data_IF_311180843874
#
_entry.id   IF_311180843874
#
_cell.length_a   1.000
_cell.length_b   1.000
_cell.length_c   1.000
_cell.angle_alpha   90.00
_cell.angle_beta   90.00
_cell.angle_gamma   90.00
#
_symmetry.space_group_name_H-M   'P 1'
#
loop_
_entity.id
_entity.type
_entity.pdbx_description
1 polymer ?
#
# COMPACT_ATOMS: atom_id res chain seq x y z
N UNK A 1 -24.83 -2.11 14.59
CA UNK A 1 -24.57 -3.53 15.27
C UNK A 1 -25.01 -4.29 13.75
N UNK A 2 -23.26 -5.10 13.48
CA UNK A 2 -23.19 -5.71 12.40
C UNK A 2 -23.92 -7.15 12.46
N UNK A 3 -24.60 -7.83 11.53
CA UNK A 3 -25.04 -9.17 11.89
C UNK A 3 -24.15 -10.35 11.93
N UNK A 4 -22.78 -9.71 11.91
CA UNK A 4 -21.53 -10.57 12.17
C UNK A 4 -21.01 -9.83 13.31
N UNK A 5 -20.84 -10.37 14.45
CA UNK A 5 -19.76 -9.89 15.45
C UNK A 5 -18.60 -10.67 15.51
N UNK A 6 -17.24 -9.85 15.32
CA UNK A 6 -16.07 -10.65 15.09
C UNK A 6 -15.51 -10.14 16.61
N UNK A 7 -14.94 -11.05 17.51
CA UNK A 7 -14.49 -10.38 18.59
C UNK A 7 -13.21 -9.67 18.52
N UNK A 8 -12.64 -9.62 17.72
CA UNK A 8 -11.50 -8.93 17.18
C UNK A 8 -12.31 -7.07 16.64
N UNK A 9 -11.89 -5.78 17.19
CA UNK A 9 -12.14 -4.89 17.06
C UNK A 9 -10.47 -4.32 15.64
N UNK A 10 -12.30 -4.25 14.22
CA UNK A 10 -11.02 -3.98 13.22
C UNK A 10 -10.69 -2.35 13.01
N UNK A 11 -9.95 -2.65 12.52
CA UNK A 11 -9.06 -1.24 11.93
C UNK A 11 -9.57 -1.06 10.84
N UNK A 12 -9.82 0.29 10.79
CA UNK A 12 -10.64 0.88 9.35
C UNK A 12 -10.13 2.73 9.44
N UNK A 13 -10.47 3.36 8.19
CA UNK A 13 -9.74 4.47 8.29
C UNK A 13 -9.89 5.46 9.47
N UNK A 14 -10.95 5.65 10.07
CA UNK A 14 -10.84 6.18 11.29
C UNK A 14 -10.10 5.50 12.23
N UNK A 15 -9.84 4.94 12.65
CA UNK A 15 -8.63 4.19 13.10
C UNK A 15 -7.61 4.92 13.01
N UNK A 16 -7.42 4.72 11.68
CA UNK A 16 -5.81 5.41 11.43
C UNK A 16 -5.55 7.37 12.01
N UNK A 17 -6.51 7.91 11.88
CA UNK A 17 -7.14 9.11 12.49
C UNK A 17 -7.16 9.06 13.90
N UNK A 18 -7.39 8.20 14.81
CA UNK A 18 -7.69 8.13 16.31
C UNK A 18 -5.76 7.44 16.34
N UNK A 19 -5.53 6.83 15.95
CA UNK A 19 -3.94 6.75 16.15
C UNK A 19 -3.05 7.59 16.24
N UNK A 20 -3.14 8.27 15.14
CA UNK A 20 -2.38 10.10 15.13
C UNK A 20 -2.33 10.52 15.87
N UNK A 21 -4.37 10.67 16.50
CA UNK A 21 -4.44 12.10 17.68
C UNK A 21 -3.66 11.32 19.01
N UNK A 22 -3.85 9.95 18.83
CA UNK A 22 -2.70 9.72 20.42
C UNK A 22 -1.61 9.42 20.23
N UNK A 23 -0.96 9.55 19.18
CA UNK A 23 0.24 9.90 18.86
C UNK A 23 0.96 8.19 18.94
N UNK A 24 0.69 7.56 18.40
CA UNK A 24 0.26 5.52 18.46
C UNK A 24 1.08 5.55 16.61
N UNK A 25 2.05 4.82 16.24
CA UNK A 25 2.50 4.66 15.05
C UNK A 25 1.80 3.85 14.25
N UNK A 26 1.34 4.07 12.75
CA UNK A 26 0.83 3.02 11.99
C UNK A 26 1.45 2.15 11.35
N UNK A 27 1.14 0.54 11.00
CA UNK A 27 2.07 0.18 10.59
C UNK A 27 1.18 -0.30 9.19
N UNK A 28 2.02 -0.44 8.11
CA UNK A 28 1.21 -1.07 6.81
C UNK A 28 2.46 -1.37 6.02
N UNK A 29 1.98 -2.11 5.43
CA UNK A 29 2.73 -3.32 4.87
C UNK A 29 1.69 -3.84 3.10
N UNK A 30 2.34 -4.00 2.19
CA UNK A 30 1.13 -4.64 0.73
C UNK A 30 1.53 -5.94 1.33
N UNK A 31 0.78 -6.43 0.27
CA UNK A 31 0.03 -8.33 0.08
C UNK A 31 -0.76 -7.67 -1.29
N UNK A 32 -0.66 -9.42 -1.91
CA UNK A 32 -1.34 -9.59 -3.29
C UNK A 32 -2.08 -10.47 -3.22
N UNK A 33 -2.00 -11.94 -1.97
CA UNK A 33 -2.52 -12.85 -2.42
C UNK A 33 -2.97 -13.43 -0.77
N UNK A 34 -3.63 -14.30 -1.12
CA UNK A 34 -4.76 -15.22 0.39
C UNK A 34 -3.32 -15.36 1.11
N UNK A 35 -2.62 -16.35 0.84
CA UNK A 35 -1.83 -16.52 2.24
C UNK A 35 -0.78 -15.63 2.38
N UNK A 36 -0.11 -14.68 1.76
CA UNK A 36 0.36 -13.34 2.29
C UNK A 36 -0.08 -12.54 3.23
N UNK A 37 -1.35 -11.95 2.94
CA UNK A 37 -2.15 -10.92 3.49
C UNK A 37 -2.78 -12.01 4.72
N UNK A 38 -2.65 -13.27 5.19
CA UNK A 38 -3.16 -13.99 5.93
C UNK A 38 -2.23 -14.16 7.16
N UNK A 39 -0.48 -14.19 6.80
CA UNK A 39 0.59 -14.21 7.58
C UNK A 39 0.97 -12.75 7.83
N UNK A 40 0.08 -11.80 7.31
CA UNK A 40 0.67 -10.30 7.57
C UNK A 40 -0.38 -10.03 8.64
N UNK A 41 -1.40 -9.96 8.33
CA UNK A 41 -2.59 -10.05 9.59
C UNK A 41 -2.57 -10.40 10.71
N UNK A 42 -1.84 -11.77 10.60
CA UNK A 42 -1.91 -12.42 11.93
C UNK A 42 -0.78 -11.72 12.55
N UNK A 43 0.01 -11.82 12.40
CA UNK A 43 1.57 -11.04 12.68
C UNK A 43 0.81 -9.42 13.61
N UNK A 44 -0.04 -8.83 13.42
CA UNK A 44 -0.78 -7.89 13.84
C UNK A 44 -0.63 -6.65 13.40
N UNK A 45 -0.17 -6.35 11.96
CA UNK A 45 -0.65 -5.24 10.89
C UNK A 45 -1.26 -4.46 11.43
N UNK A 46 -1.88 -3.20 11.28
CA UNK A 46 -2.85 -2.43 11.23
C UNK A 46 -3.32 -2.15 9.49
N UNK A 47 -2.40 -2.32 8.81
CA UNK A 47 -3.25 -1.74 7.26
C UNK A 47 -2.04 -2.68 6.39
N UNK A 48 -3.56 -3.17 5.25
CA UNK A 48 -2.59 -3.79 4.02
C UNK A 48 -2.67 -2.88 2.70
N UNK A 49 -2.28 -2.99 2.23
CA UNK A 49 -2.22 -1.86 0.75
C UNK A 49 -2.15 -3.55 -0.04
N UNK A 50 -3.07 -3.17 -1.22
CA UNK A 50 -3.33 -3.66 -2.36
C UNK A 50 -2.80 -2.96 -3.37
N UNK A 51 -1.06 -2.42 -3.34
CA UNK A 51 -0.50 -2.04 -4.48
C UNK A 51 -0.45 -2.02 -6.00
N UNK A 52 -0.15 -0.70 -6.55
CA UNK A 52 -0.56 -1.05 -8.08
C UNK A 52 1.62 -2.26 -8.34
N UNK A 53 2.15 -1.51 -7.57
CA UNK A 53 3.28 -2.20 -7.03
C UNK A 53 3.43 -3.97 -7.84
N UNK A 54 1.98 -4.62 -7.43
CA UNK A 54 1.71 -5.90 -7.86
C UNK A 54 2.16 -6.12 -9.28
N UNK A 55 1.96 -4.86 -10.20
CA UNK A 55 2.74 -4.91 -11.40
C UNK A 55 4.29 -5.21 -11.88
N UNK A 56 4.83 -4.98 -10.61
CA UNK A 56 6.34 -5.20 -10.52
C UNK A 56 6.31 -6.88 -9.67
N UNK A 57 5.93 -6.52 -8.54
CA UNK A 57 6.16 -7.67 -7.78
C UNK A 57 5.56 -9.01 -7.96
N UNK A 58 4.67 -8.77 -8.67
CA UNK A 58 3.61 -10.18 -9.35
C UNK A 58 4.09 -10.07 -10.59
N UNK A 59 3.85 -9.51 -11.66
CA UNK A 59 3.34 -9.43 -13.02
C UNK A 59 5.41 -9.05 -13.92
N UNK A 60 6.08 -8.64 -12.98
CA UNK A 60 7.16 -8.46 -14.11
C UNK A 60 7.10 -7.68 -14.76
N UNK A 61 6.35 -6.54 -14.30
CA UNK A 61 6.88 -5.47 -15.49
C UNK A 61 7.43 -4.44 -14.32
N UNK A 62 8.07 -3.42 -15.30
CA UNK A 62 9.22 -2.22 -15.49
C UNK A 62 8.66 -1.47 -14.29
N UNK A 63 7.03 -0.93 -14.19
CA UNK A 63 6.73 0.03 -13.40
C UNK A 63 5.10 -0.40 -13.41
N UNK A 64 4.67 0.54 -12.99
CA UNK A 64 2.88 0.68 -12.00
C UNK A 64 1.93 0.45 -13.51
N UNK A 65 2.32 1.01 -14.50
CA UNK A 65 1.25 1.69 -15.38
C UNK A 65 0.88 0.87 -15.84
N UNK A 66 1.44 -0.72 -16.20
CA UNK A 66 0.53 -1.43 -17.05
C UNK A 66 -0.73 -2.38 -16.23
N UNK A 67 -1.22 -2.03 -14.90
CA UNK A 67 -1.86 -2.85 -14.30
C UNK A 67 -3.20 -2.57 -14.27
N UNK A 68 -3.99 -3.68 -14.50
CA UNK A 68 -5.70 -2.55 -14.54
C UNK A 68 -6.44 -2.54 -13.29
N UNK A 69 -7.82 -1.96 -13.51
CA UNK A 69 -8.69 -2.78 -13.02
C UNK A 69 -8.86 -3.23 -11.96
N UNK A 70 -8.95 -4.29 -13.28
CA UNK A 70 -9.86 -5.53 -13.06
C UNK A 70 -8.69 -6.87 -12.21
N UNK A 71 -7.03 -6.40 -12.37
CA UNK A 71 -6.02 -7.00 -11.78
C UNK A 71 -5.92 -6.56 -10.63
N UNK A 72 -5.85 -5.13 -9.72
CA UNK A 72 -6.10 -4.77 -8.67
C UNK A 72 -7.26 -5.74 -7.94
N UNK A 73 -8.64 -5.70 -8.39
CA UNK A 73 -9.69 -6.34 -7.91
C UNK A 73 -9.66 -7.51 -7.62
N UNK A 74 -8.86 -8.12 -8.68
CA UNK A 74 -8.21 -9.58 -8.01
C UNK A 74 -7.69 -10.14 -6.98
N UNK A 75 -6.35 -9.28 -6.88
CA UNK A 75 -5.54 -9.11 -5.65
C UNK A 75 -6.78 -8.71 -4.34
N UNK A 76 -7.04 -7.35 -4.91
CA UNK A 76 -8.12 -7.35 -3.56
C UNK A 76 -8.63 -8.63 -3.03
N UNK A 77 -9.51 -9.17 -4.05
CA UNK A 77 -10.58 -10.19 -3.29
C UNK A 77 -9.84 -11.22 -2.27
N UNK A 78 -8.56 -11.91 -3.03
CA UNK A 78 -7.51 -12.53 -2.62
C UNK A 78 -7.21 -11.69 -0.61
N UNK A 79 -6.88 -10.63 -0.66
CA UNK A 79 -6.29 -10.13 0.13
C UNK A 79 -7.60 -9.92 1.43
N UNK A 80 -8.70 -9.08 0.70
CA UNK A 80 -9.85 -9.41 1.81
C UNK A 80 -10.59 -9.89 2.48
N UNK A 81 -10.41 -11.58 1.73
CA UNK A 81 -10.69 -12.77 2.35
C UNK A 81 -9.74 -13.30 3.35
N UNK A 82 -8.80 -12.86 3.40
CA UNK A 82 -7.64 -13.51 4.37
C UNK A 82 -7.92 -12.63 5.77
N UNK A 83 -8.09 -11.29 5.74
CA UNK A 83 -7.77 -10.48 6.82
C UNK A 83 -8.92 -10.12 7.39
N UNK A 84 -8.86 -10.66 9.13
CA UNK A 84 -10.07 -10.57 9.97
C UNK A 84 -10.04 -8.97 10.96
N UNK A 85 -8.71 -8.74 11.03
CA UNK A 85 -8.61 -7.20 11.94
C UNK A 85 -8.30 -6.38 11.07
N UNK A 86 -7.40 -6.48 10.02
CA UNK A 86 -6.70 -4.89 9.54
C UNK A 86 -7.10 -4.31 8.62
N UNK A 87 -6.83 -2.96 8.44
CA UNK A 87 -7.61 -2.08 7.38
C UNK A 87 -7.05 -2.52 5.63
N UNK A 88 -8.00 -2.78 4.95
CA UNK A 88 -7.36 -3.18 3.82
C UNK A 88 -7.81 -2.03 2.88
N UNK A 89 -6.71 -1.19 1.70
CA UNK A 89 -6.20 -0.11 0.97
C UNK A 89 -6.33 -0.93 -0.08
N UNK A 90 -6.79 -0.41 -1.34
CA UNK A 90 -6.31 -0.44 -2.76
C UNK A 90 -6.20 0.12 -3.20
N UNK A 91 -4.87 0.48 -4.46
CA UNK A 91 -4.80 1.32 -5.46
C UNK A 91 -5.38 1.59 -6.43
N UNK A 92 -5.85 2.60 -6.39
CA UNK A 92 -6.96 3.17 -7.90
C UNK A 92 -5.73 3.31 -8.86
N UNK A 93 -5.92 2.16 -9.48
CA UNK A 93 -4.44 1.75 -10.86
C UNK A 93 -4.25 3.37 -11.92
N UNK A 94 -3.55 3.47 -12.25
CA UNK A 94 -3.12 4.78 -13.47
C UNK A 94 -4.52 4.69 -14.27
N UNK A 95 -4.49 5.26 -14.90
CA UNK A 95 -5.64 5.41 -16.41
C UNK A 95 -7.25 5.47 -15.79
N UNK A 96 -7.37 4.86 -14.27
CA UNK A 96 -8.48 4.71 -13.79
C UNK A 96 -9.02 5.86 -13.03
N UNK A 97 -8.72 7.01 -12.81
CA UNK A 97 -9.59 8.19 -12.29
C UNK A 97 -8.45 9.12 -12.61
N UNK A 98 -8.11 9.46 -13.57
CA UNK A 98 -7.26 10.35 -14.37
C UNK A 98 -7.99 10.95 -15.95
N UNK A 99 -8.93 10.55 -16.21
CA UNK A 99 -9.66 11.01 -17.72
C UNK A 99 -11.04 11.81 -17.03
N UNK A 100 -11.49 11.81 -15.85
CA UNK A 100 -12.54 12.59 -15.47
C UNK A 100 -12.66 11.92 -13.49
N UNK A 101 -13.67 12.97 -13.46
CA UNK A 101 -14.10 13.04 -12.18
C UNK A 101 -15.25 11.70 -11.77
N UNK A 102 -15.91 11.75 -12.74
CA UNK A 102 -16.89 10.77 -12.58
C UNK A 102 -16.53 9.47 -13.41
N UNK A 103 -15.55 9.43 -13.80
CA UNK A 103 -14.55 8.03 -13.97
C UNK A 103 -13.67 7.54 -12.88
N UNK A 104 -13.17 8.61 -12.04
CA UNK A 104 -12.98 8.20 -10.76
C UNK A 104 -13.45 7.51 -9.84
N UNK A 105 -14.44 8.07 -9.61
CA UNK A 105 -15.70 7.99 -8.53
C UNK A 105 -16.35 6.54 -9.29
N UNK A 106 -16.82 6.19 -10.37
CA UNK A 106 -16.97 5.14 -10.87
C UNK A 106 -16.26 3.70 -10.64
N UNK A 107 -15.21 3.89 -10.95
CA UNK A 107 -13.64 2.98 -10.69
C UNK A 107 -13.92 2.48 -9.22
N UNK A 108 -13.97 3.83 -8.61
CA UNK A 108 -13.87 4.11 -6.87
C UNK A 108 -14.95 2.97 -6.34
N UNK A 109 -15.87 3.40 -6.60
CA UNK A 109 -17.10 2.69 -6.13
C UNK A 109 -17.10 1.20 -6.68
N UNK A 110 -16.91 0.81 -7.85
CA UNK A 110 -16.67 -0.42 -8.38
C UNK A 110 -15.48 -1.43 -7.82
N UNK A 111 -14.25 -0.95 -7.48
CA UNK A 111 -13.47 -1.60 -6.69
C UNK A 111 -13.98 -1.69 -5.18
N UNK A 112 -14.42 -0.67 -4.49
CA UNK A 112 -15.10 -1.17 -3.27
C UNK A 112 -16.03 -2.40 -3.19
N UNK A 113 -17.41 -1.93 -4.17
CA UNK A 113 -18.40 -3.27 -4.11
C UNK A 113 -17.56 -4.57 -4.60
N UNK A 114 -16.64 -4.92 -5.55
CA UNK A 114 -16.23 -5.79 -6.07
C UNK A 114 -14.97 -6.61 -4.84
N UNK A 115 -14.38 -5.83 -3.98
CA UNK A 115 -13.50 -6.49 -3.57
C UNK A 115 -13.98 -6.50 -2.02
N UNK A 116 -14.67 -5.46 -1.28
CA UNK A 116 -14.99 -5.09 0.25
C UNK A 116 -13.79 -4.94 1.06
N UNK A 117 -13.20 -4.15 -0.29
CA UNK A 117 -11.89 -3.18 0.54
C UNK A 117 -12.61 -1.93 1.66
N UNK A 118 -11.84 -1.71 2.49
CA UNK A 118 -12.37 -0.38 3.45
C UNK A 118 -11.61 1.14 2.90
N UNK A 119 -10.49 1.07 2.09
CA UNK A 119 -10.20 2.36 1.77
C UNK A 119 -9.37 2.10 0.24
N UNK A 120 -9.65 3.32 -0.62
CA UNK A 120 -8.61 3.20 -1.80
C UNK A 120 -7.22 4.43 -1.57
N UNK A 121 -6.44 3.88 -1.99
CA UNK A 121 -5.28 5.18 -2.46
C UNK A 121 -5.22 5.44 -3.90
N UNK A 122 -4.73 6.61 -4.17
CA UNK A 122 -4.96 7.81 -5.18
C UNK A 122 -3.74 8.70 -4.99
N UNK A 123 -2.61 8.38 -6.36
CA UNK A 123 -1.68 9.35 -6.52
C UNK A 123 -1.82 10.78 -7.14
N UNK A 124 -1.33 11.99 -6.58
CA UNK A 124 -1.36 12.78 -7.07
C UNK A 124 -2.11 14.16 -5.71
N UNK A 125 -1.88 15.49 -6.08
CA UNK A 125 -2.44 16.44 -5.32
C UNK A 125 -3.66 17.31 -5.43
N UNK A 126 -3.30 18.55 -5.61
CA UNK A 126 -4.46 19.34 -5.99
C UNK A 126 -5.07 18.90 -7.17
N UNK A 127 -4.42 18.71 -8.29
CA UNK A 127 -5.13 18.30 -9.66
C UNK A 127 -6.19 17.08 -9.87
N UNK A 128 -5.88 16.66 -8.72
CA UNK A 128 -7.18 15.23 -8.43
C UNK A 128 -8.04 15.64 -6.91
N UNK A 129 -7.53 16.55 -6.39
CA UNK A 129 -8.75 16.93 -5.27
C UNK A 129 -9.81 16.86 -5.11
N UNK A 130 -10.44 17.79 -6.45
CA UNK A 130 -11.61 17.66 -6.40
C UNK A 130 -12.50 16.08 -6.72
N UNK A 131 -11.64 15.12 -7.49
CA UNK A 131 -11.74 13.83 -7.85
C UNK A 131 -12.07 13.09 -6.15
N UNK A 132 -10.98 13.29 -5.48
CA UNK A 132 -10.90 12.97 -4.27
C UNK A 132 -11.80 12.90 -3.13
N UNK A 133 -12.21 14.30 -2.95
CA UNK A 133 -13.73 15.11 -2.60
C UNK A 133 -14.89 14.39 -3.23
N UNK A 134 -14.63 13.79 -4.17
CA UNK A 134 -16.34 13.26 -4.98
C UNK A 134 -16.34 12.03 -4.30
N UNK A 135 -15.20 11.10 -4.75
CA UNK A 135 -15.16 9.73 -3.89
C UNK A 135 -15.48 9.80 -2.64
N UNK A 136 -14.83 10.71 -1.30
CA UNK A 136 -15.00 10.39 -0.23
C UNK A 136 -16.41 11.06 0.50
N UNK A 137 -17.35 12.25 -1.02
CA UNK A 137 -18.47 12.35 -0.61
C UNK A 137 -19.34 11.31 -0.85
N UNK A 138 -18.60 10.35 -1.88
CA UNK A 138 -19.85 8.82 -1.61
C UNK A 138 -19.40 7.76 -0.96
N UNK A 139 -19.30 8.48 0.47
CA UNK A 139 -18.49 7.63 1.32
C UNK A 139 -17.35 6.72 1.55
N UNK A 140 -16.26 7.14 0.83
CA UNK A 140 -15.17 6.07 0.17
C UNK A 140 -14.13 6.34 0.50
N UNK A 141 -13.69 6.24 2.02
CA UNK A 141 -12.31 6.67 2.40
C UNK A 141 -11.18 6.27 1.53
N UNK A 142 -10.39 7.70 1.77
CA UNK A 142 -9.52 7.73 0.68
C UNK A 142 -7.95 8.09 1.39
N UNK A 143 -6.87 7.38 0.42
CA UNK A 143 -5.80 7.53 1.22
C UNK A 143 -4.90 8.59 0.04
N UNK A 144 -4.42 9.78 0.58
CA UNK A 144 -3.86 10.58 -0.56
C UNK A 144 -2.22 10.12 -1.02
N UNK A 145 -1.61 10.02 -1.74
CA UNK A 145 -0.31 9.66 -2.22
C UNK A 145 0.48 10.83 -2.93
N UNK A 146 1.52 11.42 -2.34
CA UNK A 146 2.68 12.50 -2.42
C UNK A 146 3.80 12.25 -2.96
N UNK A 147 4.95 13.27 -3.42
CA UNK A 147 5.98 13.00 -3.40
C UNK A 147 6.43 12.17 -4.79
N UNK A 148 7.05 10.98 -4.68
CA UNK A 148 7.28 10.55 -5.83
C UNK A 148 6.21 9.14 -5.67
N UNK A 149 5.46 9.50 -6.55
CA UNK A 149 4.19 8.83 -7.28
C UNK A 149 4.40 8.12 -8.35
N UNK A 150 4.71 6.79 -8.41
CA UNK A 150 4.98 5.79 -9.34
C UNK A 150 4.31 5.93 -10.35
N UNK A 151 2.65 5.89 -10.50
CA UNK A 151 2.55 5.71 -11.70
C UNK A 151 2.47 7.63 -12.57
N UNK A 152 3.50 8.32 -11.84
CA UNK A 152 4.40 9.63 -12.46
C UNK A 152 5.33 9.15 -13.11
N UNK A 153 6.01 8.06 -13.01
CA UNK A 153 7.10 7.62 -13.24
C UNK A 153 7.72 8.00 -14.43
N UNK A 154 7.20 8.26 -15.97
CA UNK A 154 7.26 8.90 -16.83
C UNK A 154 7.28 10.51 -17.26
N UNK A 155 6.74 10.73 -16.76
CA UNK A 155 6.73 12.19 -16.08
C UNK A 155 8.20 12.73 -15.45
N UNK A 156 8.40 11.99 -14.26
CA UNK A 156 9.32 11.89 -13.38
C UNK A 156 10.53 11.90 -13.98
N UNK A 157 10.66 10.61 -14.80
CA UNK A 157 11.91 10.51 -15.71
C UNK A 157 12.81 8.97 -14.45
N UNK A 158 12.45 8.84 -13.54
CA UNK A 158 12.84 7.99 -12.76
C UNK A 158 12.59 7.87 -11.27
N UNK A 159 13.37 7.03 -10.45
CA UNK A 159 12.80 7.00 -9.51
C UNK A 159 13.55 8.02 -8.03
N UNK A 160 13.85 8.94 -8.55
CA UNK A 160 14.72 10.42 -8.03
C UNK A 160 14.13 10.61 -6.39
N UNK A 161 14.53 11.10 -5.70
CA UNK A 161 14.33 11.90 -4.61
C UNK A 161 13.81 12.97 -5.00
N UNK A 162 12.39 13.18 -4.20
CA UNK A 162 11.39 14.34 -4.74
C UNK A 162 11.04 16.03 -3.80
N UNK A 163 10.92 16.55 -4.04
CA UNK A 163 10.42 18.13 -2.90
C UNK A 163 12.06 17.96 -2.28
N UNK A 164 12.93 18.19 -3.30
CA UNK A 164 14.42 18.74 -2.73
C UNK A 164 14.71 19.95 -2.94
N UNK A 165 13.98 20.84 -3.89
CA UNK A 165 14.22 22.37 -4.36
C UNK A 165 13.03 23.01 -3.23
N UNK A 166 12.65 24.26 -3.39
CA UNK A 166 11.65 25.19 -2.52
C UNK A 166 10.27 25.09 -3.04
N UNK A 167 10.27 25.51 -4.72
CA UNK A 167 9.45 24.98 -5.25
C UNK A 167 8.65 24.20 -5.12
N UNK A 168 9.21 22.50 -5.41
CA UNK A 168 8.98 21.14 -5.26
C UNK A 168 8.16 21.60 -3.71
N UNK A 169 8.96 21.51 -2.66
CA UNK A 169 8.70 21.21 -1.33
C UNK A 169 7.60 22.22 -0.98
N UNK A 170 7.37 23.30 -1.95
CA UNK A 170 6.13 24.42 -0.83
C UNK A 170 4.99 23.83 -2.16
N UNK A 171 4.99 22.76 -3.09
CA UNK A 171 4.09 22.30 -3.78
C UNK A 171 3.44 20.79 -2.93
N UNK A 172 4.40 20.54 -2.57
CA UNK A 172 4.33 19.14 -1.85
C UNK A 172 3.20 19.72 -0.44
N UNK A 173 3.15 20.89 0.35
CA UNK A 173 2.68 21.33 0.99
C UNK A 173 1.39 21.62 0.49
N UNK A 174 1.30 22.19 -0.38
CA UNK A 174 -0.19 22.96 -0.47
C UNK A 174 -0.82 21.69 -1.46
N UNK A 175 -0.10 20.58 -2.17
CA UNK A 175 -0.94 19.26 -2.33
C UNK A 175 -0.94 18.60 -1.55
N UNK A 176 -0.32 18.62 -0.29
CA UNK A 176 -1.05 17.73 1.31
C UNK A 176 -2.31 18.61 1.97
N UNK A 177 -2.63 19.73 1.79
CA UNK A 177 -3.14 20.72 2.75
C UNK A 177 -4.84 20.96 1.79
N UNK A 178 -4.28 20.37 0.47
CA UNK A 178 -5.52 19.83 -0.91
C UNK A 178 -6.09 18.73 -0.15
N UNK A 179 -5.67 17.89 -0.32
CA UNK A 179 -6.19 16.54 -0.14
C UNK A 179 -6.54 16.48 1.43
N UNK A 180 -5.79 16.96 2.16
CA UNK A 180 -6.56 16.64 3.36
C UNK A 180 -7.93 17.76 3.50
N UNK A 181 -8.03 18.63 2.97
CA UNK A 181 -9.28 19.55 2.73
C UNK A 181 -10.48 19.09 1.78
N UNK A 182 -10.04 18.21 0.84
CA UNK A 182 -10.80 16.88 0.37
C UNK A 182 -11.24 15.79 1.61
N UNK A 183 -10.51 15.68 2.83
CA UNK A 183 -11.28 14.89 3.54
C UNK A 183 -10.38 13.14 3.68
N UNK A 184 -9.23 12.96 3.01
CA UNK A 184 -8.90 12.06 2.76
C UNK A 184 -8.35 11.78 4.58
N UNK A 185 -8.06 10.07 4.83
CA UNK A 185 -7.94 9.66 5.70
C UNK A 185 -6.47 9.51 6.61
N UNK A 186 -5.98 9.19 5.40
CA UNK A 186 -4.39 9.28 5.30
C UNK A 186 -3.51 9.85 4.21
N UNK A 187 -2.20 10.62 4.05
CA UNK A 187 -1.63 10.56 2.99
C UNK A 187 0.41 9.87 3.26
N UNK A 188 0.40 9.38 2.27
CA UNK A 188 1.22 8.50 2.27
C UNK A 188 2.67 9.09 1.28
N UNK A 189 3.71 9.32 2.10
CA UNK A 189 4.63 10.66 1.79
C UNK A 189 5.64 9.61 1.24
N UNK A 190 6.17 9.58 0.10
CA UNK A 190 7.04 8.95 -0.89
C UNK A 190 8.71 9.14 -1.44
N UNK A 191 9.69 9.36 -0.79
CA UNK A 191 10.83 9.57 -1.00
C UNK A 191 11.12 11.26 -1.29
N UNK A 192 10.67 11.60 -0.09
CA UNK A 192 10.60 13.17 0.00
C UNK A 192 11.89 13.42 1.12
N UNK A 193 11.87 14.52 1.56
CA UNK A 193 13.20 15.13 2.89
C UNK A 193 12.58 14.63 4.05
N UNK A 194 13.12 14.09 4.93
CA UNK A 194 12.25 13.58 5.80
C UNK A 194 12.08 14.74 7.07
N UNK A 195 12.73 16.18 6.79
CA UNK A 195 12.48 17.57 7.65
C UNK A 195 11.13 17.92 6.89
N UNK A 196 11.00 17.80 5.40
CA UNK A 196 9.66 18.32 5.18
C UNK A 196 8.31 16.94 5.31
N UNK A 197 8.96 15.99 5.16
CA UNK A 197 7.65 15.02 5.90
C UNK A 197 7.04 15.18 7.19
N UNK A 198 8.25 15.59 7.95
CA UNK A 198 8.04 15.91 9.88
C UNK A 198 6.98 17.21 9.42
N UNK A 199 7.17 18.28 8.81
CA UNK A 199 6.33 19.74 8.76
C UNK A 199 4.89 19.26 8.03
N UNK A 200 5.01 18.41 6.88
CA UNK A 200 3.82 18.32 6.52
C UNK A 200 3.11 17.51 7.86
N UNK A 201 3.58 16.46 8.06
CA UNK A 201 2.47 15.73 9.11
C UNK A 201 2.09 16.58 10.06
N UNK A 202 2.90 17.74 10.60
CA UNK A 202 2.43 18.80 11.66
C UNK A 202 1.40 19.58 10.78
N UNK A 203 1.21 19.59 9.87
CA UNK A 203 0.09 21.10 9.14
C UNK A 203 -1.17 20.14 9.04
N UNK A 204 -1.07 18.90 8.79
CA UNK A 204 -2.50 18.26 8.14
C UNK A 204 -3.32 16.87 9.47
N UNK A 205 -4.48 17.10 9.42
CA UNK A 205 -5.60 16.22 10.10
C UNK A 205 -5.19 15.06 9.96
N UNK A 206 -5.25 14.34 8.23
CA UNK A 206 -5.04 13.38 7.90
C UNK A 206 -3.83 12.65 8.54
N UNK A 207 -3.68 11.40 8.83
CA UNK A 207 -2.77 10.26 9.20
C UNK A 207 -1.46 10.74 7.87
N UNK A 208 0.06 10.63 8.18
CA UNK A 208 0.83 10.73 7.54
C UNK A 208 1.44 9.17 7.68
N UNK A 209 1.46 8.07 6.48
CA UNK A 209 2.58 7.30 6.09
C UNK A 209 3.38 7.47 5.44
N UNK A 210 4.63 6.90 5.74
CA UNK A 210 6.25 7.23 5.05
C UNK A 210 6.43 6.18 4.41
N UNK A 211 7.30 6.45 3.59
CA UNK A 211 8.23 5.36 2.55
C UNK A 211 9.32 5.99 2.08
N UNK A 212 10.37 5.86 3.03
CA UNK A 212 11.66 6.88 2.48
C UNK A 212 11.46 8.56 3.07
N UNK A 213 10.87 8.55 3.81
CA UNK A 213 10.47 9.87 4.05
C UNK A 213 10.50 10.16 5.54
N UNK A 214 11.77 9.60 6.35
CA UNK A 214 12.06 9.32 7.66
C UNK A 214 11.20 8.73 8.74
N UNK A 215 11.04 8.99 9.95
CA UNK A 215 10.44 8.52 10.87
C UNK A 215 9.50 9.60 11.68
N UNK A 216 9.59 10.99 10.76
CA UNK A 216 8.81 11.65 11.38
C UNK A 216 7.16 11.76 10.98
N UNK A 217 7.03 11.05 10.48
CA UNK A 217 5.65 10.31 9.77
C UNK A 217 5.19 9.68 11.09
N UNK A 218 3.44 9.73 10.78
CA UNK A 218 2.14 9.05 11.92
C UNK A 218 2.55 7.55 11.25
N UNK A 219 3.35 7.24 10.44
CA UNK A 219 3.30 5.72 10.25
C UNK A 219 4.05 5.20 9.18
N UNK A 220 4.37 3.90 8.70
CA UNK A 220 5.40 3.36 7.77
C UNK A 220 4.91 2.36 6.70
N UNK A 221 4.82 2.16 5.70
CA UNK A 221 4.45 1.43 4.55
C UNK A 221 6.37 0.92 3.94
N UNK A 222 6.19 -0.77 3.40
CA UNK A 222 6.89 -1.31 2.73
C UNK A 222 6.25 -2.28 2.22
N UNK A 223 6.57 -2.26 0.68
CA UNK A 223 6.17 -3.52 -0.42
C UNK A 223 7.17 -4.76 0.56
N UNK A 224 5.88 -6.11 0.75
CA UNK A 224 6.51 -7.06 1.80
C UNK A 224 7.94 -7.95 0.96
N UNK A 225 7.51 -7.86 0.09
CA UNK A 225 8.75 -8.62 -1.18
C UNK A 225 10.21 -8.08 -0.33
N UNK A 226 10.47 -7.29 -0.64
CA UNK A 226 11.35 -6.00 -0.12
C UNK A 226 11.59 -6.03 1.20
N UNK A 227 10.65 -5.87 1.86
CA UNK A 227 10.86 -5.73 3.66
C UNK A 227 11.31 -7.21 4.29
N UNK A 228 10.61 -8.29 3.60
CA UNK A 228 10.90 -9.85 3.82
C UNK A 228 12.12 -10.03 3.14
N UNK A 229 12.75 -9.63 2.37
CA UNK A 229 14.62 -9.80 1.62
C UNK A 229 14.06 -10.97 0.00
N UNK A 230 12.52 -11.00 0.00
CA UNK A 230 12.10 -11.93 -1.26
C UNK A 230 12.75 -11.29 -2.54
N UNK A 231 12.67 -9.99 -2.53
CA UNK A 231 13.07 -9.29 -4.17
C UNK A 231 15.22 -9.42 -3.94
N UNK A 232 15.29 -9.48 -4.95
CA UNK A 232 16.91 -9.62 -5.17
C UNK A 232 17.43 -8.68 -5.86
N UNK A 233 18.79 -7.93 -5.37
CA UNK A 233 19.25 -6.62 -6.19
C UNK A 233 18.53 -5.31 -5.82
N UNK A 234 17.37 -4.99 -5.48
CA UNK A 234 16.96 -3.96 -5.05
C UNK A 234 16.90 -3.17 -3.07
N UNK A 235 18.14 -2.39 -3.10
CA UNK A 235 18.52 -2.22 -2.19
C UNK A 235 18.35 -0.44 -1.87
N UNK A 236 17.71 0.27 -2.26
CA UNK A 236 17.34 1.66 -1.79
C UNK A 236 17.40 2.20 -0.11
N UNK A 237 18.41 3.21 -0.14
CA UNK A 237 18.45 3.69 1.29
C UNK A 237 17.72 3.38 2.55
N UNK A 238 15.82 3.33 2.07
CA UNK A 238 15.34 3.59 2.92
C UNK A 238 14.65 2.05 3.58
N UNK A 239 14.80 1.22 2.68
CA UNK A 239 14.97 -0.25 2.81
C UNK A 239 15.81 -0.87 3.93
N UNK A 240 15.17 -1.72 4.98
CA UNK A 240 15.27 -2.75 5.57
C UNK A 240 15.24 -3.99 5.16
N UNK A 241 16.10 -5.16 5.20
CA UNK A 241 15.30 -6.37 5.51
C UNK A 241 14.93 -7.05 6.81
N UNK A 242 13.91 -7.19 7.35
CA UNK A 242 13.41 -7.77 8.46
C UNK A 242 13.28 -9.55 8.30
N UNK A 243 13.59 -9.98 7.12
CA UNK A 243 13.88 -11.38 7.12
C UNK A 243 14.64 -11.75 5.73
N UNK A 244 15.22 -12.51 5.61
CA UNK A 244 15.65 -13.50 4.10
C UNK A 244 14.57 -14.92 3.48
N UNK A 245 13.73 -14.04 3.51
CA UNK A 245 12.67 -15.30 2.80
C UNK A 245 13.12 -15.92 1.74
N UNK A 246 14.08 -14.96 0.82
CA UNK A 246 14.55 -15.42 -0.49
C UNK A 246 15.11 -16.78 -0.20
N UNK A 247 16.61 -16.48 0.92
CA UNK A 247 17.30 -17.75 1.34
C UNK A 247 16.85 -18.84 1.85
N UNK A 248 15.60 -18.78 2.45
CA UNK A 248 14.55 -20.35 3.12
C UNK A 248 14.05 -20.69 2.25
N UNK A 249 13.67 -19.90 1.39
CA UNK A 249 12.37 -20.70 0.07
C UNK A 249 13.70 -21.57 -0.92
N UNK A 250 15.09 -20.74 -1.15
CA UNK A 250 15.72 -21.08 -2.20
C UNK A 250 16.08 -22.88 -1.66
N UNK A 251 16.65 -22.64 -0.06
CA UNK A 251 17.19 -23.98 0.77
C UNK A 251 15.98 -25.01 0.66
N UNK A 252 14.50 -24.60 0.93
CA UNK A 252 13.33 -25.56 1.02
C UNK A 252 13.28 -26.23 -0.67
N UNK A 253 13.74 -25.22 -1.50
CA UNK A 253 13.30 -26.18 -2.66
C UNK A 253 14.62 -26.96 -2.86
N UNK A 254 15.65 -26.25 -2.40
CA UNK A 254 17.17 -27.41 -2.93
C UNK A 254 16.47 -28.79 -2.25
N UNK A 255 16.37 -28.78 -0.72
CA UNK A 255 16.13 -29.90 -0.34
C UNK A 255 15.33 -31.27 -0.66
N UNK A 256 13.53 -30.39 -1.05
CA UNK A 256 12.78 -30.53 -1.90
C UNK A 256 13.50 -31.55 -2.97
N UNK A 257 14.18 -30.79 -3.86
CA UNK A 257 15.16 -31.27 -5.33
C UNK A 257 15.56 -32.39 -5.00
N UNK A 258 16.57 -32.57 -3.54
CA UNK A 258 17.24 -33.44 -3.29
C UNK A 258 16.53 -34.85 -2.70
N UNK A 259 15.61 -34.43 -2.29
CA UNK A 259 14.64 -35.77 -1.48
C UNK A 259 14.36 -36.58 -2.68
N UNK A 260 13.31 -35.83 -3.74
CA UNK A 260 12.79 -36.53 -4.73
C UNK A 260 14.01 -36.83 -5.42
N UNK A 261 15.48 -36.32 -5.92
CA UNK A 261 16.25 -37.46 -7.00
C UNK A 261 16.51 -38.68 -5.92
N UNK A 262 17.12 -38.62 -4.62
CA UNK A 262 17.53 -39.59 -4.28
C UNK A 262 16.33 -40.50 -3.14
N UNK A 263 15.04 -40.45 -3.85
CA UNK A 263 13.71 -41.08 -3.42
C UNK A 263 13.72 -41.22 -1.90
N UNK A 264 13.94 -40.66 -1.34
CA UNK A 264 13.63 -40.06 0.31
C UNK A 264 12.53 -39.67 0.62
N UNK A 265 11.65 -38.96 -0.32
CA UNK A 265 10.74 -38.54 -0.94
C UNK A 265 9.85 -38.83 -2.03
N UNK A 266 8.36 -38.98 -2.00
CA UNK A 266 7.65 -39.68 -0.40
C UNK A 266 8.05 -40.63 -0.16
N UNK A 267 8.29 -40.73 1.60
CA UNK A 267 8.85 -41.64 1.98
C UNK A 267 7.50 -42.87 2.23
N UNK A 268 7.28 -44.07 2.96
CA UNK A 268 6.43 -44.79 2.74
C UNK A 268 5.36 -44.57 3.66
N UNK A 269 5.42 -43.60 4.70
CA UNK A 269 4.60 -43.20 5.62
C UNK A 269 3.34 -41.71 4.82
N UNK A 270 4.20 -41.36 4.01
CA UNK A 270 3.51 -40.48 3.25
C UNK A 270 2.89 -40.68 1.44
N UNK A 271 2.92 -41.90 2.32
CA UNK A 271 2.24 -42.55 1.20
C UNK A 271 1.21 -43.43 1.00
N UNK A 272 0.05 -44.09 0.00
CA UNK A 272 -1.22 -43.94 0.00
C UNK A 272 -1.13 -45.50 -0.01
#
# INVERSE_FOLDING_TARGET
MGYLTTDKKKVTAKTLLEMKAAGEKITQMTAYDFTTAGIIDAAGIDSILVGDSASNVMAGNQDTTPITVEQIIYHARSVVRACQRCLVVCDMPFGSYQISREDGIRNAIRIIKETGAGALKMEGGKEIADTVKGIVDAGIPVIGHLGLTPQSIHKFGGYGLRAKDDAEAEKLIEDALALDAAGVSAITLEKVPASLATKVTSMVKAATIGIGAGNGTDGQVLVYADALGMTQGFKPKFLRHFANVNKCMTEGVQEYIKCVKDTSFPSESESY
#
